data_IF_123235245880
#
_entry.id   IF_123235245880
#
_cell.length_a   1.000
_cell.length_b   1.000
_cell.length_c   1.000
_cell.angle_alpha   90.00
_cell.angle_beta   90.00
_cell.angle_gamma   90.00
#
_symmetry.space_group_name_H-M   'P 1'
#
loop_
_entity.id
_entity.type
_entity.pdbx_description
1 polymer ?
#
# COMPACT_ATOMS: atom_id res chain seq x y z
N UNK A 1 -12.64 3.94 -10.98
CA UNK A 1 -12.95 3.38 -12.45
C UNK A 1 -13.60 4.36 -13.67
N UNK A 2 -13.62 3.84 -14.88
CA UNK A 2 -14.39 4.98 -15.74
C UNK A 2 -15.87 5.51 -15.74
N UNK A 3 -16.27 4.40 -14.55
CA UNK A 3 -17.93 4.44 -14.71
C UNK A 3 -18.38 4.81 -13.11
N UNK A 4 -17.48 5.09 -12.38
CA UNK A 4 -17.74 5.25 -10.90
C UNK A 4 -16.66 5.88 -10.13
N UNK A 5 -16.75 6.80 -9.38
CA UNK A 5 -15.34 7.32 -7.81
C UNK A 5 -15.75 6.70 -6.71
N UNK A 6 -15.02 6.08 -6.12
CA UNK A 6 -14.85 5.52 -5.14
C UNK A 6 -14.27 6.05 -3.77
N UNK A 7 -14.73 6.42 -2.77
CA UNK A 7 -13.93 6.86 -1.42
C UNK A 7 -14.40 6.41 -0.29
N UNK A 8 -13.75 6.28 0.53
CA UNK A 8 -13.35 5.97 1.75
C UNK A 8 -13.28 6.61 2.90
N UNK A 9 -14.11 6.45 4.17
CA UNK A 9 -13.67 6.80 5.76
C UNK A 9 -13.38 5.53 6.41
N UNK A 10 -12.91 5.96 7.86
CA UNK A 10 -12.57 4.73 8.58
C UNK A 10 -13.81 3.71 9.10
N UNK A 11 -14.75 4.02 8.93
CA UNK A 11 -15.71 3.16 8.70
C UNK A 11 -16.88 2.40 7.82
N UNK A 12 -16.87 3.58 6.58
CA UNK A 12 -17.56 3.07 5.15
C UNK A 12 -16.73 3.12 3.91
N UNK A 13 -17.11 2.39 2.53
CA UNK A 13 -16.73 2.37 1.26
C UNK A 13 -18.01 3.13 0.66
N UNK A 14 -17.64 4.06 -0.20
CA UNK A 14 -18.15 4.90 -0.74
C UNK A 14 -18.65 4.45 -2.07
N UNK A 15 -19.38 4.32 -3.12
CA UNK A 15 -19.25 4.22 -4.52
C UNK A 15 -20.52 5.10 -5.44
N UNK A 16 -19.63 6.05 -5.77
CA UNK A 16 -20.90 7.06 -6.55
C UNK A 16 -20.41 6.69 -8.38
N UNK A 17 -21.57 6.24 -8.97
CA UNK A 17 -22.11 5.86 -10.13
C UNK A 17 -22.18 7.28 -10.89
N UNK A 18 -20.78 7.87 -11.46
CA UNK A 18 -20.87 9.25 -12.48
C UNK A 18 -22.15 8.81 -13.47
N UNK A 19 -22.46 8.15 -14.02
CA UNK A 19 -23.44 8.12 -15.12
C UNK A 19 -24.82 8.06 -14.51
N UNK A 20 -25.37 7.74 -13.53
CA UNK A 20 -26.33 7.30 -12.36
C UNK A 20 -27.33 8.44 -11.66
N UNK A 21 -25.73 9.11 -10.97
CA UNK A 21 -25.79 9.49 -9.78
C UNK A 21 -26.41 9.16 -8.49
N UNK A 22 -26.06 7.91 -8.46
CA UNK A 22 -26.09 6.92 -7.11
C UNK A 22 -24.91 6.82 -6.03
N UNK A 23 -25.30 6.98 -5.43
CA UNK A 23 -24.42 6.67 -3.97
C UNK A 23 -24.55 5.04 -3.54
N UNK A 24 -23.72 4.28 -3.48
CA UNK A 24 -24.00 2.94 -2.56
C UNK A 24 -22.50 3.36 -1.66
N UNK A 25 -23.49 2.65 -0.69
CA UNK A 25 -22.82 3.00 0.77
C UNK A 25 -22.22 1.36 0.81
N UNK A 26 -20.63 0.54 1.50
CA UNK A 26 -20.58 -0.75 2.15
C UNK A 26 -19.67 -0.18 3.44
N UNK A 27 -20.50 -0.97 4.69
CA UNK A 27 -20.12 -1.16 6.11
C UNK A 27 -20.17 -2.19 6.22
N UNK A 28 -19.19 -2.60 7.67
CA UNK A 28 -19.33 -3.49 8.60
C UNK A 28 -20.86 -4.34 8.52
N UNK A 29 -21.68 -3.62 8.39
CA UNK A 29 -23.02 -4.54 8.67
C UNK A 29 -23.77 -4.84 7.27
N UNK A 30 -22.76 -4.46 6.27
CA UNK A 30 -23.60 -5.29 5.21
C UNK A 30 -22.90 -5.66 4.11
N UNK A 31 -21.49 -5.20 4.46
CA UNK A 31 -20.69 -6.14 3.45
C UNK A 31 -19.59 -6.23 3.67
N UNK A 32 -18.87 -5.43 4.66
CA UNK A 32 -17.21 -5.47 5.09
C UNK A 32 -16.88 -6.06 5.94
N UNK A 33 -15.51 -6.40 6.45
CA UNK A 33 -15.98 -7.86 7.33
C UNK A 33 -14.72 -6.55 8.47
N UNK A 34 -14.40 -5.27 8.04
CA UNK A 34 -14.25 -4.87 9.37
C UNK A 34 -14.38 -3.07 9.67
N UNK A 35 -13.79 -2.59 10.97
CA UNK A 35 -13.79 -0.76 10.30
C UNK A 35 -12.48 -0.55 11.02
N UNK A 36 -12.33 0.78 10.74
CA UNK A 36 -10.91 1.38 10.73
C UNK A 36 -9.68 1.12 9.25
N UNK A 37 -11.00 1.36 8.21
CA UNK A 37 -10.17 1.18 6.37
C UNK A 37 -9.18 2.53 6.68
N UNK A 38 -7.60 2.39 6.15
CA UNK A 38 -6.93 2.87 6.31
C UNK A 38 -6.31 3.00 5.20
N UNK A 39 -6.68 2.79 4.14
CA UNK A 39 -6.80 2.71 2.43
C UNK A 39 -7.12 2.04 1.18
N UNK A 40 -7.69 2.53 0.11
CA UNK A 40 -8.17 1.76 -0.55
C UNK A 40 -7.47 1.90 -1.80
N UNK A 41 -7.69 1.17 -3.00
CA UNK A 41 -6.82 0.88 -4.44
C UNK A 41 -8.19 0.41 -4.98
N UNK A 42 -8.55 0.89 -6.66
CA UNK A 42 -9.29 0.74 -7.68
C UNK A 42 -7.83 -0.81 -8.28
N UNK A 43 -8.13 -1.13 -8.74
CA UNK A 43 -7.39 -2.44 -9.60
C UNK A 43 -8.17 -2.59 -11.21
N UNK A 44 -7.98 -1.90 -12.00
CA UNK A 44 -8.94 -1.44 -12.96
C UNK A 44 -9.10 -2.91 -14.17
N UNK A 45 -7.93 -3.90 -13.80
CA UNK A 45 -7.95 -4.70 -15.00
C UNK A 45 -9.08 -6.15 -14.71
N UNK A 46 -9.27 -6.11 -13.08
CA UNK A 46 -10.09 -6.69 -12.59
C UNK A 46 -11.08 -6.39 -11.99
N UNK A 47 -11.56 -5.11 -12.07
CA UNK A 47 -12.30 -4.46 -11.76
C UNK A 47 -12.92 -4.34 -10.22
N UNK A 48 -12.01 -4.33 -8.96
CA UNK A 48 -12.38 -4.94 -7.64
C UNK A 48 -11.74 -3.80 -6.85
N UNK A 49 -12.02 -2.95 -5.65
CA UNK A 49 -11.69 -2.14 -5.36
C UNK A 49 -10.81 -3.27 -3.85
N UNK A 50 -8.99 -2.98 -3.90
CA UNK A 50 -8.90 -3.25 -2.16
C UNK A 50 -9.40 -2.47 -1.03
N UNK A 51 -9.73 -2.63 -0.17
CA UNK A 51 -9.43 -2.01 1.12
C UNK A 51 -8.92 -2.70 2.35
N UNK A 52 -7.75 -1.89 2.53
CA UNK A 52 -6.92 -2.20 3.57
C UNK A 52 -7.60 -1.87 4.99
N UNK A 53 -6.89 -2.44 6.17
CA UNK A 53 -7.48 -1.89 7.20
C UNK A 53 -6.27 -1.39 8.30
N UNK A 54 -6.72 -0.73 9.30
CA UNK A 54 -5.24 -0.26 10.31
C UNK A 54 -4.91 -1.32 11.52
N UNK A 55 -5.77 -2.98 11.06
CA UNK A 55 -5.21 -4.18 12.21
C UNK A 55 -4.87 -4.75 10.83
N UNK A 56 -4.33 -4.71 9.58
CA UNK A 56 -3.75 -5.48 8.68
C UNK A 56 -5.11 -6.61 7.97
N UNK A 57 -6.30 -6.63 8.50
CA UNK A 57 -7.67 -6.93 7.24
C UNK A 57 -7.25 -6.46 5.91
N UNK A 58 -7.46 -7.24 5.13
CA UNK A 58 -8.06 -6.55 3.39
C UNK A 58 -9.00 -7.51 3.01
N UNK A 59 -9.74 -6.58 2.40
CA UNK A 59 -11.20 -7.12 2.02
C UNK A 59 -11.05 -6.98 0.12
N UNK A 60 -11.15 -7.45 -0.35
CA UNK A 60 -11.26 -7.67 -1.96
C UNK A 60 -12.83 -7.28 -2.04
N UNK A 61 -13.17 -6.14 -2.50
CA UNK A 61 -14.68 -5.41 -2.85
C UNK A 61 -15.15 -5.52 -4.78
N UNK A 62 -15.91 -6.24 -5.28
CA UNK A 62 -16.28 -6.40 -6.56
C UNK A 62 -17.99 -6.45 -7.14
N UNK A 63 -18.30 -5.56 -7.40
CA UNK A 63 -19.60 -5.47 -7.15
C UNK A 63 -20.05 -5.44 -6.01
N UNK A 64 -21.40 -5.70 -5.19
CA UNK A 64 -21.37 -5.89 -4.09
C UNK A 64 -20.98 -6.82 -3.38
N UNK A 65 -19.96 -7.90 -3.62
CA UNK A 65 -19.31 -9.20 -3.04
C UNK A 65 -18.28 -8.77 -2.22
N UNK A 66 -17.80 -9.19 -1.38
CA UNK A 66 -16.79 -8.74 -0.81
C UNK A 66 -16.02 -10.52 -0.50
N UNK A 67 -14.73 -10.32 -0.82
CA UNK A 67 -13.99 -11.90 -0.37
C UNK A 67 -12.96 -10.82 0.91
N UNK A 68 -12.87 -11.22 1.99
CA UNK A 68 -11.87 -10.98 3.19
C UNK A 68 -10.76 -12.09 3.07
N UNK A 69 -9.34 -11.11 3.35
CA UNK A 69 -8.52 -11.97 3.68
C UNK A 69 -7.56 -11.72 4.70
N UNK A 70 -7.73 -12.23 5.83
CA UNK A 70 -7.52 -11.86 7.00
C UNK A 70 -5.89 -11.93 7.65
N UNK A 71 -4.83 -12.51 6.37
CA UNK A 71 -3.77 -13.10 6.56
C UNK A 71 -3.08 -12.42 7.54
N UNK A 72 -2.44 -11.20 7.54
CA UNK A 72 -1.59 -10.05 8.01
C UNK A 72 -2.48 -10.12 9.19
N UNK A 73 -3.84 -9.93 9.59
CA UNK A 73 -4.36 -9.63 11.06
C UNK A 73 -4.17 -10.97 11.80
N UNK A 74 -3.78 -12.24 11.30
CA UNK A 74 -4.42 -13.52 12.05
C UNK A 74 -3.13 -14.02 12.42
N UNK A 75 -1.79 -13.46 11.16
CA UNK A 75 -0.37 -13.66 11.59
C UNK A 75 0.42 -13.67 12.85
N UNK A 76 1.21 -14.45 13.11
CA UNK A 76 2.31 -14.11 14.37
C UNK A 76 2.94 -12.90 14.32
N UNK A 77 3.26 -12.37 13.39
CA UNK A 77 4.00 -11.15 13.73
C UNK A 77 3.46 -10.25 14.62
N UNK A 78 4.78 -9.52 15.49
CA UNK A 78 4.53 -8.74 16.61
C UNK A 78 4.23 -7.26 15.95
N UNK A 79 3.79 -6.40 16.58
CA UNK A 79 3.74 -4.90 16.32
C UNK A 79 2.54 -4.45 15.63
N UNK A 80 2.89 -3.73 14.86
CA UNK A 80 1.87 -3.13 13.87
C UNK A 80 1.87 -3.71 12.59
N UNK A 81 0.51 -4.00 12.36
CA UNK A 81 -0.01 -4.47 11.16
C UNK A 81 -0.71 -4.07 10.30
N UNK A 82 -1.03 -2.32 10.71
CA UNK A 82 -1.69 -1.64 9.48
C UNK A 82 -1.20 -1.76 8.10
N UNK A 83 -2.31 -1.90 7.55
CA UNK A 83 -2.01 -1.55 5.79
C UNK A 83 -1.90 0.02 5.57
N UNK A 84 -1.14 0.98 5.30
CA UNK A 84 -1.08 2.29 5.21
C UNK A 84 -1.04 2.76 3.97
N UNK A 85 -0.65 1.70 3.06
CA UNK A 85 -0.90 1.72 1.19
C UNK A 85 -0.96 0.68 0.12
N UNK A 86 -1.40 0.73 -0.74
CA UNK A 86 -1.56 -0.21 -1.55
C UNK A 86 -1.52 0.03 -2.89
N UNK A 87 0.05 -0.68 -3.84
CA UNK A 87 0.51 -0.52 -4.88
C UNK A 87 0.24 -1.28 -5.73
N UNK A 88 -0.52 -1.89 -6.72
CA UNK A 88 -0.80 -2.83 -8.04
C UNK A 88 -0.04 -3.05 -8.74
N UNK A 89 0.31 -4.25 -9.54
CA UNK A 89 1.27 -4.63 -10.53
C UNK A 89 1.24 -6.15 -10.98
N UNK A 90 0.64 -6.52 -12.19
CA UNK A 90 1.09 -7.53 -12.95
C UNK A 90 0.49 -8.88 -11.85
N UNK A 91 -0.66 -8.39 -11.38
CA UNK A 91 -2.04 -8.85 -11.25
C UNK A 91 -1.52 -9.44 -9.21
N UNK A 92 -0.66 -8.49 -8.90
CA UNK A 92 -0.29 -8.43 -7.59
C UNK A 92 -0.74 -7.36 -6.62
N UNK A 93 -0.98 -7.10 -5.30
CA UNK A 93 -1.15 -6.27 -4.90
C UNK A 93 -0.16 -6.12 -3.93
N UNK A 94 0.75 -4.95 -3.36
CA UNK A 94 1.63 -4.47 -2.58
C UNK A 94 1.42 -3.52 -1.63
N UNK A 95 1.25 -4.48 -0.50
CA UNK A 95 0.96 -3.81 0.50
C UNK A 95 1.79 -3.05 1.75
N UNK A 96 1.70 -1.94 1.82
CA UNK A 96 2.88 -1.16 2.51
C UNK A 96 2.11 -1.24 4.32
N UNK A 97 2.82 -2.27 4.95
CA UNK A 97 2.42 -2.66 6.43
C UNK A 97 3.40 -1.99 7.50
N UNK A 98 2.76 -2.09 8.70
CA UNK A 98 3.61 -1.36 9.81
C UNK A 98 5.30 -2.12 9.91
N UNK A 99 5.33 -3.08 9.42
CA UNK A 99 6.42 -4.28 9.77
C UNK A 99 7.27 -4.10 8.38
N UNK A 100 6.63 -4.22 7.09
CA UNK A 100 7.52 -4.01 5.69
C UNK A 100 5.91 -4.11 4.69
N UNK A 101 6.49 -4.85 3.69
CA UNK A 101 5.64 -5.21 2.39
C UNK A 101 4.82 -6.59 2.36
N UNK A 102 3.87 -6.61 2.24
CA UNK A 102 3.12 -7.99 2.26
C UNK A 102 2.83 -8.23 0.65
N UNK A 103 3.39 -9.14 -0.05
CA UNK A 103 2.96 -9.39 -1.94
C UNK A 103 1.61 -10.35 -1.35
N UNK A 104 0.68 -10.08 -2.52
CA UNK A 104 -0.78 -10.58 -1.91
C UNK A 104 -0.97 -11.07 -3.81
N UNK A 105 -1.25 -12.52 -4.18
CA UNK A 105 -1.44 -12.60 -5.44
C UNK A 105 -2.86 -12.28 -5.53
N UNK A 106 -3.81 -11.64 -6.43
CA UNK A 106 -5.20 -10.97 -6.89
C UNK A 106 -5.71 -12.34 -6.99
N UNK A 107 -5.34 -13.59 -8.12
CA UNK A 107 -6.21 -14.67 -8.53
C UNK A 107 -5.90 -15.79 -7.54
N UNK A 108 -5.11 -15.91 -6.73
CA UNK A 108 -5.47 -16.90 -5.60
C UNK A 108 -5.82 -16.55 -4.75
N UNK A 109 -6.11 -15.03 -4.43
CA UNK A 109 -6.33 -14.41 -3.62
C UNK A 109 -5.91 -14.97 -1.77
N UNK A 110 -4.49 -14.83 -2.43
CA UNK A 110 -3.69 -15.28 -0.67
C UNK A 110 -2.17 -14.56 -0.90
N UNK A 111 -1.58 -14.63 0.50
CA UNK A 111 -0.53 -13.85 0.72
C UNK A 111 0.78 -14.49 0.08
N UNK A 112 1.52 -14.44 -0.60
CA UNK A 112 2.25 -14.72 -1.90
C UNK A 112 3.81 -14.89 -0.81
N UNK A 113 4.45 -13.21 -0.61
CA UNK A 113 5.37 -13.32 -0.47
C UNK A 113 5.25 -11.83 1.39
N UNK A 114 6.08 -12.11 2.29
CA UNK A 114 6.80 -10.78 2.64
C UNK A 114 7.82 -10.49 3.16
N UNK A 115 7.76 -8.89 2.79
CA UNK A 115 9.39 -8.64 2.70
C UNK A 115 10.07 -7.58 3.55
N UNK A 116 10.53 -8.27 4.79
CA UNK A 116 11.14 -7.32 5.73
C UNK A 116 12.24 -6.80 5.41
N UNK A 117 11.71 -5.35 5.04
CA UNK A 117 13.20 -4.50 4.25
C UNK A 117 13.80 -3.77 5.14
N UNK A 118 13.82 -3.45 6.30
CA UNK A 118 14.92 -3.29 7.47
C UNK A 118 16.22 -3.95 7.42
N UNK A 119 17.07 -3.28 7.94
CA UNK A 119 18.62 -3.88 7.85
C UNK A 119 18.72 -4.90 8.96
N UNK A 120 19.41 -5.93 8.54
CA UNK A 120 18.97 -7.43 8.98
C UNK A 120 17.73 -7.89 8.90
N UNK A 121 16.70 -7.42 8.61
CA UNK A 121 15.47 -8.44 8.43
C UNK A 121 14.93 -7.75 9.17
N UNK A 122 15.09 -6.55 9.89
CA UNK A 122 14.07 -6.03 11.19
C UNK A 122 12.78 -5.76 10.36
N UNK A 123 11.55 -5.19 11.16
CA UNK A 123 10.47 -5.17 10.69
C UNK A 123 10.98 -3.10 10.63
N UNK A 124 10.40 -2.66 9.41
CA UNK A 124 10.42 -1.61 9.16
C UNK A 124 9.10 -1.12 8.76
N UNK A 125 8.55 -0.29 9.27
CA UNK A 125 6.76 0.29 8.53
C UNK A 125 7.40 1.27 6.88
N UNK A 126 6.54 0.37 6.27
CA UNK A 126 6.15 1.04 4.69
C UNK A 126 5.38 1.71 4.46
N UNK A 127 5.40 2.70 4.33
CA UNK A 127 4.21 3.99 4.28
C UNK A 127 3.44 3.99 2.69
N UNK A 128 4.80 3.65 1.70
CA UNK A 128 4.39 3.99 0.51
C UNK A 128 5.34 3.16 -1.12
N UNK A 129 4.87 2.42 -1.82
CA UNK A 129 5.71 1.62 -2.82
C UNK A 129 5.08 2.33 -4.22
N UNK A 130 6.23 2.12 -4.95
CA UNK A 130 6.11 2.93 -6.27
C UNK A 130 7.57 1.44 -7.06
N UNK A 131 7.13 1.00 -8.28
CA UNK A 131 7.72 0.33 -9.16
C UNK A 131 8.15 1.87 -10.18
N UNK A 132 9.20 2.29 -10.18
CA UNK A 132 10.08 3.23 -11.28
C UNK A 132 11.08 2.73 -11.74
N UNK A 133 11.41 2.89 -13.10
CA UNK A 133 12.61 1.98 -14.00
C UNK A 133 12.82 0.88 -13.77
N UNK A 134 14.11 0.65 -13.40
CA UNK A 134 14.00 -1.39 -13.09
C UNK A 134 13.89 -1.57 -11.27
N UNK A 135 13.09 -1.01 -11.05
CA UNK A 135 13.53 -0.77 -9.52
C UNK A 135 12.21 -0.73 -8.92
N UNK A 136 11.77 -1.15 -7.80
CA UNK A 136 10.89 -0.97 -6.52
C UNK A 136 11.57 -0.14 -5.45
N UNK A 137 10.66 1.43 -5.11
CA UNK A 137 11.12 1.78 -4.52
C UNK A 137 10.23 1.72 -2.93
N UNK A 138 10.17 1.92 -1.72
CA UNK A 138 9.68 2.13 -0.13
C UNK A 138 9.94 3.16 -0.06
N UNK A 139 8.66 3.91 0.40
CA UNK A 139 9.49 4.99 1.48
C UNK A 139 8.63 4.25 2.96
N UNK A 140 9.90 4.56 4.06
CA UNK A 140 9.42 4.16 5.37
C UNK A 140 9.39 4.99 6.07
N UNK A 141 9.68 4.61 7.23
CA UNK A 141 9.86 5.38 8.45
C UNK A 141 11.01 5.51 8.85
N UNK A 142 12.04 5.16 7.87
CA UNK A 142 13.58 5.56 7.92
C UNK A 142 14.29 5.47 6.70
N UNK A 143 13.67 6.24 5.73
CA UNK A 143 13.96 6.85 4.50
C UNK A 143 13.74 6.37 3.52
N UNK A 144 13.79 6.17 2.43
CA UNK A 144 13.80 5.61 0.67
C UNK A 144 14.57 4.26 0.86
N UNK A 145 14.12 3.30 0.37
CA UNK A 145 14.65 1.72 0.21
C UNK A 145 14.31 1.13 -0.77
N UNK A 146 15.23 0.38 -1.51
CA UNK A 146 15.15 0.00 -3.05
C UNK A 146 15.64 -1.35 -3.11
N UNK A 147 15.13 -2.22 -4.39
CA UNK A 147 15.82 -3.00 -4.67
C UNK A 147 15.28 -3.05 -6.16
N UNK A 148 15.91 -3.46 -6.96
CA UNK A 148 16.06 -4.22 -8.39
C UNK A 148 14.76 -4.95 -8.33
N UNK A 149 13.33 -4.79 -9.32
CA UNK A 149 12.42 -5.62 -9.46
C UNK A 149 12.66 -6.86 -9.97
N UNK A 150 13.98 -7.10 -10.16
CA UNK A 150 14.47 -8.59 -11.14
C UNK A 150 15.09 -8.84 -10.11
N UNK A 151 15.25 -8.95 -8.45
CA UNK A 151 15.99 -9.57 -7.93
C UNK A 151 15.27 -11.01 -7.30
N UNK A 152 16.41 -11.79 -7.36
CA UNK A 152 16.00 -12.76 -7.49
C UNK A 152 15.40 -13.84 -5.86
N UNK A 153 15.44 -12.85 -5.11
CA UNK A 153 14.62 -13.20 -4.19
C UNK A 153 13.70 -11.50 -2.90
N UNK A 154 12.81 -10.87 -3.16
CA UNK A 154 12.38 -9.68 -2.56
C UNK A 154 12.41 -9.99 -1.22
N UNK A 155 12.30 -11.43 -0.63
CA UNK A 155 11.84 -11.27 0.68
C UNK A 155 13.01 -11.27 1.47
N UNK A 156 14.29 -11.10 0.84
CA UNK A 156 15.85 -11.14 1.52
C UNK A 156 15.99 -9.94 1.51
N UNK A 157 16.12 -9.51 2.90
CA UNK A 157 16.96 -8.23 2.98
C UNK A 157 18.29 -7.55 2.42
N UNK A 158 18.84 -8.51 1.89
CA UNK A 158 20.43 -8.45 1.11
C UNK A 158 19.84 -7.72 0.11
N UNK A 159 18.66 -7.77 -0.93
CA UNK A 159 18.41 -7.04 -2.30
C UNK A 159 17.77 -5.61 -1.80
N UNK A 160 17.36 -5.22 -0.59
CA UNK A 160 17.24 -4.08 0.03
C UNK A 160 18.21 -2.95 0.65
N UNK A 161 18.14 -1.71 -0.19
CA UNK A 161 18.90 -0.96 -0.10
C UNK A 161 18.61 0.59 0.41
N UNK A 162 19.25 1.43 1.17
CA UNK A 162 18.79 2.49 1.60
C UNK A 162 19.41 3.50 0.74
N UNK A 163 18.32 4.24 0.28
CA UNK A 163 18.93 5.65 -0.57
C UNK A 163 19.70 6.51 -0.35
N UNK A 164 21.14 6.62 0.08
CA UNK A 164 22.01 7.65 0.51
C UNK A 164 22.12 8.93 -0.80
N UNK A 165 21.63 8.61 -1.64
CA UNK A 165 21.00 9.60 -2.94
C UNK A 165 19.97 11.21 -2.46
N UNK A 166 19.32 10.16 -1.71
CA UNK A 166 18.00 10.99 -1.37
C UNK A 166 18.23 12.10 -0.16
N UNK A 167 18.12 13.65 -0.24
CA UNK A 167 18.05 14.63 0.78
C UNK A 167 17.31 13.81 2.31
N UNK A 168 18.15 13.64 3.25
CA UNK A 168 18.04 14.15 4.66
C UNK A 168 17.57 12.00 4.76
N UNK A 169 18.51 11.29 4.00
CA UNK A 169 18.08 9.81 4.00
C UNK A 169 17.37 9.11 5.17
N UNK A 170 17.85 9.76 6.09
CA UNK A 170 17.50 8.83 7.23
C UNK A 170 15.69 9.31 7.85
N UNK A 171 15.35 10.55 7.40
CA UNK A 171 14.06 10.97 7.78
C UNK A 171 13.00 10.10 7.04
N UNK A 172 11.87 9.80 7.47
CA UNK A 172 10.60 9.56 7.37
C UNK A 172 9.98 9.93 5.89
N UNK A 173 9.90 9.43 4.93
CA UNK A 173 9.03 9.53 4.04
C UNK A 173 7.61 8.93 3.88
N UNK A 174 6.89 10.12 3.66
CA UNK A 174 5.08 9.66 4.08
C UNK A 174 4.65 9.42 2.94
N UNK A 175 5.06 9.62 1.88
CA UNK A 175 4.21 9.36 0.66
C UNK A 175 5.28 9.36 -0.49
N UNK A 176 4.99 8.56 -1.64
CA UNK A 176 5.97 8.35 -2.88
C UNK A 176 5.06 7.82 -3.95
N UNK A 177 5.07 8.68 -5.20
CA UNK A 177 4.20 8.22 -6.49
C UNK A 177 5.12 8.50 -7.46
N UNK A 178 4.96 8.04 -8.91
CA UNK A 178 5.43 8.29 -9.80
C UNK A 178 4.48 9.07 -10.65
N UNK A 179 5.14 10.01 -11.44
CA UNK A 179 4.73 10.76 -12.64
C UNK A 179 5.03 11.48 -13.27
N UNK A 180 4.95 10.78 -14.78
CA UNK A 180 5.71 10.68 -16.24
C UNK A 180 7.07 9.56 -15.23
N UNK A 181 8.08 10.42 -15.88
CA UNK A 181 9.51 10.09 -15.63
C UNK A 181 9.97 10.23 -14.71
N UNK A 182 9.11 10.91 -13.74
CA UNK A 182 9.73 10.95 -11.91
C UNK A 182 9.76 10.76 -11.14
N UNK A 183 10.12 10.26 -10.24
CA UNK A 183 9.66 10.08 -8.40
C UNK A 183 9.61 10.73 -7.53
N UNK A 184 8.39 10.94 -7.22
CA UNK A 184 8.41 11.84 -6.11
C UNK A 184 8.37 11.51 -4.74
N UNK A 185 8.69 12.43 -3.64
CA UNK A 185 8.52 11.92 -2.51
C UNK A 185 8.02 12.68 -1.59
N UNK A 186 7.30 12.84 -0.41
CA UNK A 186 7.43 13.64 0.15
C UNK A 186 7.88 13.27 1.87
N UNK A 187 7.76 14.13 2.90
CA UNK A 187 8.85 14.22 3.99
C UNK A 187 8.13 15.20 4.58
N UNK A 188 8.30 14.51 6.28
CA UNK A 188 7.78 15.74 7.13
C UNK A 188 9.20 16.40 7.48
N UNK A 189 9.74 17.85 7.16
CA UNK A 189 10.78 18.61 7.50
C UNK A 189 10.77 18.82 8.74
N UNK A 190 11.38 18.73 10.07
CA UNK A 190 11.36 18.75 10.93
C UNK A 190 11.51 20.65 11.49
N UNK A 191 11.09 21.63 10.09
CA UNK A 191 11.10 22.97 9.88
C UNK A 191 9.50 23.35 9.34
N UNK A 192 9.04 24.42 9.67
CA UNK A 192 7.93 24.94 9.25
C UNK A 192 8.37 25.27 8.06
N UNK A 193 9.04 25.09 7.37
CA UNK A 193 9.19 25.94 5.91
C UNK A 193 9.63 24.74 4.43
N UNK A 194 8.31 25.01 4.01
CA UNK A 194 8.56 24.37 2.56
C UNK A 194 9.19 24.58 1.68
N UNK A 195 9.82 23.22 0.95
CA UNK A 195 11.29 24.15 -0.28
C UNK A 195 10.69 23.01 -1.20
N UNK A 196 9.95 23.90 -2.32
CA UNK A 196 10.21 23.13 -3.36
C UNK A 196 11.30 23.05 -4.12
N UNK A 197 11.75 22.19 -4.75
CA UNK A 197 12.67 22.01 -5.40
C UNK A 197 12.65 21.60 -6.88
N UNK A 198 13.11 22.49 -7.94
CA UNK A 198 12.53 22.63 -9.42
C UNK A 198 14.02 21.88 -10.40
#
# INVERSE_FOLDING_TARGET
>A
SGSSIHGATSTAVYRYGRNTGEIERFTKVNALSDVGISTVRWVADRQLLLIGYGNGNLDLLTGTSVINLPDIKRSNILGDKGVYSIEEKNGRAYLCCGFGVVVVDLDAVEVEETWLIGPAGSQLQANGLAFFQDSIHVATEDGLFSAFEQAPNLASFENWRRRSDVPSSTNAITNILVFGDTLLISRVSASEQDTVFA
#
